data_IF_298133706658
#
_entry.id   IF_298133706658
#
_cell.length_a   1.000
_cell.length_b   1.000
_cell.length_c   1.000
_cell.angle_alpha   90.00
_cell.angle_beta   90.00
_cell.angle_gamma   90.00
#
_symmetry.space_group_name_H-M   'P 1'
#
loop_
_entity.id
_entity.type
_entity.pdbx_description
1 polymer ?
#
# COMPACT_ATOMS: atom_id res chain seq x y z
N UNK A 1 3.06 1.49 -10.81
CA UNK A 1 2.61 0.92 -9.33
C UNK A 1 3.07 -0.49 -9.39
N UNK A 2 4.07 -0.77 -8.44
CA UNK A 2 4.75 -1.78 -8.44
C UNK A 2 3.96 -2.84 -7.32
N UNK A 3 3.77 -4.13 -7.59
CA UNK A 3 3.53 -5.24 -6.71
C UNK A 3 4.19 -6.27 -6.50
N UNK A 4 4.43 -6.81 -4.78
CA UNK A 4 5.65 -7.86 -4.72
C UNK A 4 4.97 -9.12 -4.12
N UNK A 5 5.18 -10.23 -4.91
CA UNK A 5 4.75 -11.66 -3.97
C UNK A 5 5.51 -12.67 -3.83
N UNK A 6 5.73 -13.82 -3.09
CA UNK A 6 6.75 -14.19 -3.11
C UNK A 6 7.64 -14.76 -3.85
N UNK A 7 7.14 -15.12 -5.02
CA UNK A 7 7.63 -15.77 -5.86
C UNK A 7 8.13 -14.72 -7.11
N UNK A 8 7.70 -13.29 -7.02
CA UNK A 8 7.65 -12.47 -8.38
C UNK A 8 7.29 -11.07 -7.98
N UNK A 9 7.65 -10.21 -8.91
CA UNK A 9 7.62 -8.51 -8.91
C UNK A 9 7.42 -8.19 -9.95
N UNK A 10 6.17 -7.16 -10.35
CA UNK A 10 5.13 -7.19 -10.84
C UNK A 10 5.16 -5.43 -10.95
N UNK A 11 5.38 -4.86 -12.46
CA UNK A 11 4.99 -3.33 -12.61
C UNK A 11 4.15 -3.11 -13.68
N UNK A 12 3.04 -2.40 -12.56
CA UNK A 12 1.88 -2.34 -13.13
C UNK A 12 2.24 -0.60 -13.90
N UNK A 13 2.00 -0.74 -15.03
CA UNK A 13 2.32 0.45 -15.90
C UNK A 13 0.53 1.57 -15.79
N UNK A 14 0.48 2.68 -15.09
CA UNK A 14 -0.35 3.39 -15.04
C UNK A 14 -0.52 4.35 -16.05
N UNK A 15 0.49 4.22 -16.88
CA UNK A 15 0.47 5.56 -17.86
C UNK A 15 -0.06 4.66 -19.49
N UNK A 16 0.60 3.66 -19.64
CA UNK A 16 0.49 2.63 -21.25
C UNK A 16 -0.81 2.28 -20.75
N UNK A 17 -0.81 1.41 -19.60
CA UNK A 17 -2.15 0.66 -19.09
C UNK A 17 -3.35 1.23 -18.83
N UNK A 18 -2.87 2.92 -18.66
CA UNK A 18 -4.05 3.39 -18.02
C UNK A 18 -5.00 2.62 -16.66
N UNK A 19 -6.03 3.86 -16.88
CA UNK A 19 -7.28 3.17 -15.70
C UNK A 19 -7.94 1.90 -16.16
N UNK A 20 -7.92 0.95 -16.72
CA UNK A 20 -8.29 0.08 -17.22
C UNK A 20 -7.00 -1.57 -16.42
N UNK A 21 -5.89 -1.29 -16.56
CA UNK A 21 -5.17 -2.00 -15.88
C UNK A 21 -5.20 -1.66 -14.43
N UNK A 22 -5.16 -0.74 -14.01
CA UNK A 22 -5.13 -0.10 -12.62
C UNK A 22 -6.17 -0.71 -11.70
N UNK A 23 -7.59 -0.79 -12.43
CA UNK A 23 -8.86 -1.18 -12.22
C UNK A 23 -8.88 -2.82 -11.52
N UNK A 24 -7.49 -3.39 -12.49
CA UNK A 24 -7.50 -4.36 -12.82
C UNK A 24 -7.22 -5.11 -11.28
N UNK A 25 -6.63 -4.29 -10.25
CA UNK A 25 -6.07 -4.83 -9.37
C UNK A 25 -6.83 -4.67 -7.75
N UNK A 26 -7.93 -3.59 -7.98
CA UNK A 26 -9.18 -3.21 -7.16
C UNK A 26 -9.76 -4.49 -6.52
N UNK A 27 -10.07 -5.23 -6.74
CA UNK A 27 -10.15 -6.04 -6.30
C UNK A 27 -9.37 -6.80 -4.83
N UNK A 28 -7.93 -6.98 -5.37
CA UNK A 28 -7.05 -7.09 -4.31
C UNK A 28 -6.70 -6.22 -3.69
N UNK A 29 -6.76 -4.94 -3.85
CA UNK A 29 -6.36 -3.79 -3.25
C UNK A 29 -7.43 -3.22 -2.08
N UNK A 30 -9.04 -3.72 -2.65
CA UNK A 30 -10.09 -3.51 -1.49
C UNK A 30 -10.23 -4.61 -0.73
N UNK A 31 -9.35 -5.88 -0.82
CA UNK A 31 -9.67 -7.25 -0.02
C UNK A 31 -8.95 -6.87 0.96
N UNK A 32 -10.39 -6.82 2.26
CA UNK A 32 -10.48 -7.52 3.64
C UNK A 32 -9.95 -8.74 3.96
N UNK A 33 -9.06 -9.36 2.76
CA UNK A 33 -8.88 -10.76 3.06
C UNK A 33 -6.93 -10.98 2.71
N UNK A 34 -6.77 -9.94 1.94
CA UNK A 34 -5.50 -9.82 1.48
C UNK A 34 -5.01 -8.69 2.25
N UNK A 35 -3.51 -8.50 2.39
CA UNK A 35 -2.61 -7.76 3.42
C UNK A 35 -1.77 -7.45 2.47
N UNK A 36 -2.23 -5.84 2.73
CA UNK A 36 -1.00 -5.30 1.76
C UNK A 36 -0.32 -4.23 2.75
N UNK A 37 1.10 -5.26 2.22
CA UNK A 37 2.25 -4.16 2.91
C UNK A 37 2.99 -3.32 2.37
N UNK A 38 3.06 -2.02 2.82
CA UNK A 38 2.98 -0.73 2.19
C UNK A 38 4.21 -0.09 3.38
N UNK A 39 5.06 0.46 2.68
CA UNK A 39 5.51 1.72 3.57
C UNK A 39 4.75 3.32 3.29
N UNK A 40 4.52 4.03 4.65
CA UNK A 40 4.14 5.38 4.51
C UNK A 40 2.97 5.17 3.54
N UNK A 41 1.88 5.01 3.27
CA UNK A 41 1.08 4.46 2.23
C UNK A 41 -0.17 5.28 2.16
N UNK A 42 0.14 6.72 3.03
CA UNK A 42 -0.38 7.86 2.87
C UNK A 42 -1.15 8.40 1.53
N UNK A 43 0.36 9.00 0.75
CA UNK A 43 -0.03 9.38 -0.54
C UNK A 43 -0.28 8.13 -1.52
N UNK A 44 -0.56 7.11 -1.26
CA UNK A 44 -0.32 6.01 -2.01
C UNK A 44 -1.77 5.55 -2.10
N UNK A 45 -2.48 5.93 -0.93
CA UNK A 45 -3.95 5.73 -0.71
C UNK A 45 -4.45 6.75 -1.18
N UNK A 46 -4.19 7.97 -1.07
CA UNK A 46 -4.62 9.47 -2.07
C UNK A 46 -4.81 8.95 -3.52
N UNK A 47 -3.76 8.46 -3.73
CA UNK A 47 -3.45 9.20 -5.72
C UNK A 47 -4.21 7.39 -5.77
N UNK A 48 -4.35 6.33 -4.99
CA UNK A 48 -5.79 5.21 -5.62
C UNK A 48 -7.04 5.91 -5.14
N UNK A 49 -7.04 6.37 -4.21
CA UNK A 49 -8.49 7.04 -3.89
C UNK A 49 -8.64 8.64 -4.90
N UNK A 50 -8.39 9.15 -4.83
CA UNK A 50 -8.76 10.26 -6.45
C UNK A 50 -8.62 10.05 -7.48
N UNK A 51 -7.22 9.40 -8.20
CA UNK A 51 -7.05 9.01 -9.89
C UNK A 51 -8.08 7.75 -9.78
N UNK A 52 -8.02 6.94 -9.14
CA UNK A 52 -8.89 5.46 -9.17
C UNK A 52 -10.31 4.96 -8.81
N UNK A 53 -10.74 5.90 -7.83
CA UNK A 53 -11.69 5.30 -6.93
C UNK A 53 -11.04 3.94 -6.06
N UNK A 54 -9.95 3.52 -5.76
CA UNK A 54 -9.72 2.72 -5.30
C UNK A 54 -9.37 2.57 -4.10
N UNK A 55 -10.46 2.07 -2.71
CA UNK A 55 -9.97 2.32 -1.25
C UNK A 55 -9.38 1.20 -0.71
N UNK A 56 -7.86 1.87 -0.78
CA UNK A 56 -7.01 0.50 0.25
C UNK A 56 -7.88 0.05 1.44
N UNK A 57 -7.71 -1.13 1.69
CA UNK A 57 -8.19 -2.02 3.20
C UNK A 57 -7.01 -2.78 3.02
N UNK A 58 -7.65 -3.53 4.87
CA UNK A 58 -6.33 -3.90 5.06
C UNK A 58 -4.40 -4.16 4.81
N UNK A 59 -4.44 -2.51 5.02
CA UNK A 59 -3.14 -2.47 5.17
C UNK A 59 -2.30 -2.55 6.23
N UNK A 60 -1.07 -3.26 6.43
CA UNK A 60 0.15 -3.23 7.24
C UNK A 60 0.97 -2.17 6.88
N UNK A 61 0.95 -0.74 7.62
CA UNK A 61 2.30 0.27 7.20
C UNK A 61 3.34 0.22 7.86
N UNK A 62 4.54 -0.21 7.44
CA UNK A 62 5.66 -0.04 8.03
C UNK A 62 6.37 0.21 8.65
N UNK A 63 6.20 1.80 8.10
CA UNK A 63 6.54 3.30 9.14
C UNK A 63 5.82 3.13 10.30
N UNK A 64 4.46 3.24 9.97
CA UNK A 64 4.05 2.93 11.89
C UNK A 64 4.07 2.14 12.44
N UNK A 65 4.43 0.22 12.17
CA UNK A 65 4.75 -0.93 12.92
C UNK A 65 6.42 -0.70 13.78
N UNK A 66 7.42 -0.04 12.64
CA UNK A 66 8.50 0.66 13.16
C UNK A 66 8.47 1.49 14.22
N UNK A 67 7.69 2.57 13.55
CA UNK A 67 8.07 3.52 15.16
C UNK A 67 6.62 3.17 16.29
N UNK A 68 5.62 2.28 16.37
CA UNK A 68 5.21 1.08 17.48
C UNK A 68 6.25 0.28 17.84
N UNK A 69 7.60 -0.23 17.09
CA UNK A 69 8.18 -1.20 17.57
C UNK A 69 8.91 -0.21 18.66
N UNK A 70 9.62 0.63 18.23
CA UNK A 70 10.21 1.58 18.81
C UNK A 70 9.72 1.78 20.23
N UNK A 71 8.89 2.31 20.17
CA UNK A 71 7.62 2.95 21.49
C UNK A 71 7.98 1.95 22.52
N UNK A 72 7.82 0.93 22.12
CA UNK A 72 7.59 -0.27 23.12
C UNK A 72 8.69 -0.86 23.80
N UNK A 73 9.87 -0.55 22.80
CA UNK A 73 11.27 -0.63 23.00
C UNK A 73 12.11 0.24 23.72
N UNK A 74 11.06 1.42 24.18
CA UNK A 74 11.10 2.81 25.23
C UNK A 74 12.17 3.68 24.61
N UNK A 75 12.32 3.54 23.03
CA UNK A 75 13.19 4.30 22.67
C UNK A 75 12.57 5.47 22.04
N UNK A 76 12.59 6.78 22.98
CA UNK A 76 11.82 8.16 22.66
C UNK A 76 11.93 8.69 21.02
N UNK A 77 11.40 8.72 20.34
CA UNK A 77 11.31 10.18 19.68
C UNK A 77 12.04 11.05 20.17
N UNK A 78 13.36 11.29 19.41
CA UNK A 78 13.31 12.96 19.94
C UNK A 78 13.15 13.60 18.74
N UNK A 79 11.51 14.00 18.97
CA UNK A 79 11.17 15.14 17.81
C UNK A 79 11.57 16.59 17.80
#
# INVERSE_FOLDING_TARGET
MQLAFLDAVYLVDAIEGGKELIQSCKPALESDHIIKVIHDCKRDSEALYFQFGIKLHNVVDTQIAYSLIEEQEGKKENI
#
